data_IF_134271017080
#
_entry.id   IF_134271017080
#
_cell.length_a   1.000
_cell.length_b   1.000
_cell.length_c   1.000
_cell.angle_alpha   90.00
_cell.angle_beta   90.00
_cell.angle_gamma   90.00
#
_symmetry.space_group_name_H-M   'P 1'
#
loop_
_entity.id
_entity.type
_entity.pdbx_description
1 polymer ?
#
# COMPACT_ATOMS: atom_id res chain seq x y z
N UNK A 1 1.08 -14.09 1.36
CA UNK A 1 1.25 -12.96 -0.07
C UNK A 1 0.14 -12.03 0.42
N UNK A 2 0.01 -10.97 0.02
CA UNK A 2 -1.09 -10.14 0.67
C UNK A 2 -1.23 -9.52 -1.36
N UNK A 3 -2.16 -10.45 -1.24
CA UNK A 3 -3.79 -10.20 -1.73
C UNK A 3 -4.16 -9.32 -2.42
N UNK A 4 -4.38 -8.11 -1.17
CA UNK A 4 -4.74 -6.80 -1.99
C UNK A 4 -3.75 -6.21 -2.77
N UNK A 5 -2.56 -6.54 -2.62
CA UNK A 5 -1.60 -5.56 -3.19
C UNK A 5 -2.23 -5.10 -5.14
N UNK A 6 -2.59 -6.27 -5.82
CA UNK A 6 -2.86 -6.63 -7.16
C UNK A 6 -4.01 -5.21 -7.40
N UNK A 7 -4.88 -5.11 -6.17
CA UNK A 7 -6.11 -3.95 -6.44
C UNK A 7 -5.07 -2.40 -6.37
N UNK A 8 -4.21 -2.38 -5.63
CA UNK A 8 -3.58 -1.00 -5.41
C UNK A 8 -2.82 -1.03 -5.96
N UNK A 9 -2.22 -1.72 -7.79
CA UNK A 9 -1.76 -1.65 -8.94
C UNK A 9 -1.46 0.36 -9.56
N UNK A 10 -2.51 0.63 -9.50
CA UNK A 10 -2.90 2.16 -10.07
C UNK A 10 -1.78 3.30 -9.16
N UNK A 11 -1.88 3.06 -7.81
CA UNK A 11 -1.81 3.71 -6.67
C UNK A 11 -0.14 3.46 -6.90
N UNK A 12 0.31 2.34 -6.90
CA UNK A 12 1.81 2.19 -6.71
C UNK A 12 2.10 2.61 -8.47
N UNK A 13 1.65 2.42 -9.31
CA UNK A 13 2.23 2.87 -10.47
C UNK A 13 2.40 4.19 -10.49
N UNK A 14 1.80 4.82 -10.00
CA UNK A 14 1.72 6.62 -9.40
C UNK A 14 2.48 6.78 -8.76
N UNK A 15 2.92 5.82 -7.74
CA UNK A 15 4.37 5.91 -6.89
C UNK A 15 5.31 5.31 -7.48
N UNK A 16 5.37 4.79 -8.84
CA UNK A 16 6.57 4.56 -9.40
C UNK A 16 7.18 3.18 -8.83
N UNK A 17 6.33 2.32 -8.26
CA UNK A 17 6.39 1.32 -7.63
C UNK A 17 6.13 -0.12 -8.85
N UNK A 18 6.91 -1.30 -8.92
CA UNK A 18 6.91 -2.19 -10.01
C UNK A 18 6.72 -3.27 -8.95
N UNK A 19 5.99 -3.99 -8.66
CA UNK A 19 6.21 -5.47 -7.89
C UNK A 19 6.40 -6.20 -8.48
N UNK A 20 7.62 -6.67 -8.83
CA UNK A 20 8.69 -7.80 -9.71
C UNK A 20 8.87 -8.71 -8.85
N UNK A 21 9.55 -8.81 -7.63
CA UNK A 21 9.66 -9.44 -6.63
C UNK A 21 8.63 -9.76 -5.45
N UNK A 22 8.83 -10.86 -4.81
CA UNK A 22 8.73 -11.11 -3.68
C UNK A 22 9.12 -10.45 -2.19
N UNK A 23 10.39 -10.15 -2.71
CA UNK A 23 11.16 -9.43 -1.45
C UNK A 23 10.04 -7.53 -1.49
N UNK A 24 9.98 -7.25 -2.61
CA UNK A 24 9.17 -6.18 -2.95
C UNK A 24 7.77 -5.64 -2.81
N UNK A 25 7.35 -6.71 -2.60
CA UNK A 25 5.69 -7.08 -2.64
C UNK A 25 6.08 -7.13 -0.91
N UNK A 26 6.73 -7.93 -0.07
CA UNK A 26 6.64 -7.54 1.38
C UNK A 26 7.25 -6.28 1.96
N UNK A 27 8.10 -5.60 1.15
CA UNK A 27 8.11 -4.11 1.59
C UNK A 27 7.24 -3.50 1.13
N UNK A 28 6.74 -3.40 0.20
CA UNK A 28 5.11 -2.23 0.18
C UNK A 28 4.33 -2.88 1.12
N UNK A 29 3.71 -4.12 1.47
CA UNK A 29 3.01 -4.72 2.16
C UNK A 29 2.95 -3.83 3.24
N UNK A 30 4.59 -4.21 3.96
CA UNK A 30 4.56 -3.35 5.80
C UNK A 30 4.37 -1.75 5.29
N UNK A 31 5.31 -1.61 4.56
CA UNK A 31 5.25 -0.01 4.61
C UNK A 31 3.80 0.98 4.22
N UNK A 32 2.98 -0.20 3.45
CA UNK A 32 1.11 0.16 3.52
C UNK A 32 0.60 0.26 5.10
N UNK A 33 0.90 -1.37 5.44
CA UNK A 33 0.61 -1.45 7.04
C UNK A 33 1.14 -0.54 8.04
N UNK A 34 2.16 0.06 7.92
CA UNK A 34 3.22 1.30 8.51
C UNK A 34 1.75 2.51 8.75
N UNK A 35 2.03 2.90 7.11
CA UNK A 35 1.16 3.96 6.85
C UNK A 35 0.04 4.44 7.51
N UNK A 36 -0.94 3.28 6.61
CA UNK A 36 -2.23 2.96 7.51
C UNK A 36 -2.79 2.92 8.81
N UNK A 37 -1.91 2.69 9.62
CA UNK A 37 -1.90 2.19 11.30
C UNK A 37 -2.13 0.89 11.40
N UNK A 38 -2.07 -0.03 10.60
CA UNK A 38 -2.75 -1.55 10.74
C UNK A 38 -1.33 -2.02 11.04
N UNK A 39 -0.43 -2.54 11.86
CA UNK A 39 0.93 -3.15 11.93
C UNK A 39 0.78 -4.44 12.32
N UNK A 40 -0.80 -5.02 13.02
CA UNK A 40 -1.08 -6.29 13.02
C UNK A 40 -2.34 -7.02 12.46
N UNK A 41 -2.52 -7.57 11.47
CA UNK A 41 -3.66 -8.01 11.36
C UNK A 41 -3.75 -8.89 10.25
N UNK A 42 -4.60 -9.40 9.22
CA UNK A 42 -4.98 -10.27 8.01
C UNK A 42 -5.13 -9.31 6.57
N UNK A 43 -4.84 -9.99 5.71
CA UNK A 43 -4.93 -8.85 4.43
C UNK A 43 -6.14 -8.33 3.98
N UNK A 44 -7.16 -9.22 4.56
CA UNK A 44 -8.45 -8.36 4.49
C UNK A 44 -8.57 -7.16 5.39
N UNK A 45 -8.48 -7.28 6.61
CA UNK A 45 -8.19 -5.90 7.44
C UNK A 45 -7.64 -4.87 7.54
N UNK A 46 -6.26 -5.18 6.67
CA UNK A 46 -5.42 -4.23 5.92
C UNK A 46 -6.06 -3.45 4.66
N UNK A 47 -6.49 -4.59 3.95
CA UNK A 47 -7.49 -3.92 2.43
C UNK A 47 -8.58 -3.20 2.62
N UNK A 48 -9.28 -3.38 4.30
CA UNK A 48 -10.33 -2.54 4.32
C UNK A 48 -9.87 -0.86 4.59
N UNK A 49 -9.02 -1.08 5.72
CA UNK A 49 -8.48 0.21 5.79
C UNK A 49 -8.07 1.00 4.68
N UNK A 50 -6.69 0.78 4.21
CA UNK A 50 -6.67 1.17 3.03
C UNK A 50 -8.20 1.36 1.70
N UNK A 51 -8.90 0.57 1.68
CA UNK A 51 -9.87 1.05 0.90
C UNK A 51 -10.08 2.41 1.36
N UNK A 52 -10.80 2.30 2.89
CA UNK A 52 -11.09 3.69 3.17
C UNK A 52 -10.02 4.91 3.23
N UNK A 53 -8.75 5.26 3.17
CA UNK A 53 -7.95 6.10 2.71
C UNK A 53 -7.87 6.23 1.13
N UNK A 54 -8.15 5.01 0.43
CA UNK A 54 -8.37 5.55 -1.12
C UNK A 54 -10.10 6.02 -1.53
N UNK A 55 -11.10 6.01 -0.54
CA UNK A 55 -12.32 7.00 -0.78
C UNK A 55 -11.83 8.33 -0.24
N UNK A 56 -10.94 8.77 0.24
CA UNK A 56 -10.75 10.23 0.39
C UNK A 56 -9.42 10.73 -0.68
N UNK A 57 -9.57 11.47 -0.95
CA UNK A 57 -8.31 11.93 -2.08
C UNK A 57 -7.33 12.70 -1.23
N UNK A 58 -7.35 13.21 -0.16
CA UNK A 58 -6.58 13.36 0.41
C UNK A 58 -5.65 12.31 0.87
N UNK A 59 -6.24 11.49 1.35
CA UNK A 59 -5.31 10.29 2.19
C UNK A 59 -4.31 9.96 0.74
N UNK A 60 -5.09 8.89 -0.40
CA UNK A 60 -4.95 8.68 -1.52
C UNK A 60 -3.59 9.26 -2.08
N UNK A 61 -3.74 10.71 -2.17
CA UNK A 61 -2.46 11.15 -2.32
C UNK A 61 -1.28 11.05 -1.44
N UNK A 62 -1.54 11.05 -0.15
CA UNK A 62 -0.64 11.37 1.41
C UNK A 62 -0.10 9.60 1.02
N UNK A 63 -0.78 8.65 0.87
CA UNK A 63 -0.79 7.38 0.56
C UNK A 63 0.68 6.71 -0.56
N UNK A 64 0.68 7.89 -2.24
CA UNK A 64 1.06 8.00 -2.78
C UNK A 64 2.71 8.64 -2.35
N UNK A 65 2.70 9.68 -2.05
CA UNK A 65 3.68 10.54 -1.70
C UNK A 65 4.32 9.47 -0.34
N UNK A 66 3.77 8.90 0.54
CA UNK A 66 4.73 8.20 1.28
C UNK A 66 5.25 6.71 0.74
N UNK A 67 4.64 6.08 0.24
CA UNK A 67 5.39 5.41 -0.46
C UNK A 67 6.10 5.59 -1.56
N UNK A 68 6.18 6.50 -2.42
CA UNK A 68 7.25 7.21 -3.29
C UNK A 68 8.71 7.41 -2.85
N UNK A 69 8.25 8.33 -1.13
CA UNK A 69 9.70 8.06 -0.41
C UNK A 69 10.30 7.20 0.09
N UNK A 70 9.56 6.55 0.47
CA UNK A 70 10.10 5.02 1.01
C UNK A 70 10.20 4.14 0.10
N UNK A 71 10.27 4.05 -1.17
CA UNK A 71 10.68 3.06 -2.26
C UNK A 71 12.18 2.38 -1.97
N UNK A 72 11.34 0.84 -2.03
CA UNK A 72 11.90 -0.80 -1.67
C UNK A 72 12.91 -0.77 -2.05
#
# INVERSE_FOLDING_TARGET
MSCYLRHLGPVLDRAGIELKDKKIRKSVDLSIREIVGVKEGHCPEVWKAVKEWLKDPALEQKLITELAGRKP
#
